data_IF_815527777126
#
_entry.id   IF_815527777126
#
_cell.length_a   1.000
_cell.length_b   1.000
_cell.length_c   1.000
_cell.angle_alpha   90.00
_cell.angle_beta   90.00
_cell.angle_gamma   90.00
#
_symmetry.space_group_name_H-M   'P 1'
#
loop_
_entity.id
_entity.type
_entity.pdbx_description
1 polymer ?
#
# COMPACT_ATOMS: atom_id res chain seq x y z
N UNK A 1 1.66 8.11 13.84
CA UNK A 1 2.06 8.22 12.40
C UNK A 1 1.93 7.03 11.71
N UNK A 2 3.46 6.30 11.87
CA UNK A 2 3.83 4.88 11.01
C UNK A 2 2.49 3.57 11.28
N UNK A 3 2.07 3.79 12.25
CA UNK A 3 1.35 2.51 12.48
C UNK A 3 -0.24 3.21 12.04
N UNK A 4 -0.44 4.31 12.18
CA UNK A 4 -1.41 5.11 11.62
C UNK A 4 -1.18 4.93 9.45
N UNK A 5 -0.09 5.19 9.09
CA UNK A 5 -0.20 5.08 7.30
C UNK A 5 -0.48 3.75 7.45
N UNK A 6 0.42 2.68 7.63
CA UNK A 6 -0.07 1.58 7.44
C UNK A 6 -1.14 1.01 7.90
N UNK A 7 -1.79 0.91 8.73
CA UNK A 7 -3.35 1.47 8.36
C UNK A 7 -4.01 1.84 7.37
N UNK A 8 -3.67 2.96 7.37
CA UNK A 8 -4.53 3.47 6.01
C UNK A 8 -4.58 2.85 4.80
N UNK A 9 -3.33 2.45 4.12
CA UNK A 9 -2.97 1.61 3.63
C UNK A 9 -3.76 0.33 3.45
N UNK A 10 -3.54 -0.31 4.82
CA UNK A 10 -4.15 -1.59 4.81
C UNK A 10 -6.11 -1.56 4.81
N UNK A 11 -6.63 -0.63 5.18
CA UNK A 11 -7.83 -0.07 4.82
C UNK A 11 -8.69 -0.39 3.68
N UNK A 12 -7.23 1.16 2.87
CA UNK A 12 -7.79 1.14 1.73
C UNK A 12 -7.49 0.10 0.65
N UNK A 13 -6.58 -0.55 0.79
CA UNK A 13 -6.58 -1.63 0.17
C UNK A 13 -7.66 -3.28 0.49
N UNK A 14 -8.04 -2.83 1.70
CA UNK A 14 -9.61 -4.20 1.73
C UNK A 14 -10.58 -3.41 1.70
N UNK A 15 -10.88 -2.50 1.76
CA UNK A 15 -11.90 -1.81 1.14
C UNK A 15 -12.26 -2.03 -0.50
N UNK A 16 -11.15 -1.82 -0.60
CA UNK A 16 -11.21 -1.90 -2.84
C UNK A 16 -11.20 -4.03 -3.08
N UNK A 17 -10.58 -4.41 -2.28
CA UNK A 17 -10.96 -6.29 -2.13
C UNK A 17 -12.74 -5.98 -2.18
N UNK A 18 -13.15 -6.26 -1.56
CA UNK A 18 -14.28 -6.03 -0.58
C UNK A 18 -15.76 -5.28 -1.59
N UNK A 19 -14.86 -4.30 -2.00
CA UNK A 19 -16.09 -4.01 -2.96
C UNK A 19 -15.30 -5.01 -4.38
N UNK A 20 -14.90 -5.55 -4.72
CA UNK A 20 -14.33 -6.17 -5.63
C UNK A 20 -14.80 -7.61 -5.69
N UNK A 21 -15.58 -8.44 -4.65
CA UNK A 21 -15.95 -9.30 -4.05
C UNK A 21 -14.90 -10.75 -4.10
N UNK A 22 -13.06 -9.87 -3.28
CA UNK A 22 -12.27 -10.54 -3.66
C UNK A 22 -12.27 -11.09 -1.91
N UNK A 23 -11.79 -12.67 -1.93
CA UNK A 23 -11.64 -13.21 -0.90
C UNK A 23 -9.77 -12.53 0.04
N UNK A 24 -9.37 -12.15 0.58
CA UNK A 24 -8.49 -11.30 1.55
C UNK A 24 -7.58 -12.16 2.61
N UNK A 25 -8.56 -13.25 3.18
CA UNK A 25 -8.56 -13.61 4.36
C UNK A 25 -6.38 -14.21 3.90
N UNK A 26 -6.23 -14.77 2.88
CA UNK A 26 -4.75 -14.93 2.48
C UNK A 26 -3.47 -14.16 2.68
N UNK A 27 -4.00 -13.00 2.97
CA UNK A 27 -2.96 -12.08 2.96
C UNK A 27 -3.00 -11.92 4.63
N UNK A 28 -3.55 -12.07 5.58
CA UNK A 28 -3.30 -12.14 7.03
C UNK A 28 -2.94 -10.66 7.18
N UNK A 29 -3.10 -9.55 6.90
CA UNK A 29 -2.48 -8.61 7.20
C UNK A 29 -1.08 -8.34 6.75
N UNK A 30 -0.91 -8.78 6.24
CA UNK A 30 0.34 -8.53 5.27
C UNK A 30 0.06 -7.39 3.90
N UNK A 31 0.80 -6.12 4.25
CA UNK A 31 0.45 -5.46 3.26
C UNK A 31 1.19 -5.46 2.21
N UNK A 32 1.88 -6.50 1.78
CA UNK A 32 2.60 -6.38 0.43
C UNK A 32 1.32 -7.56 -0.36
N UNK A 33 1.18 -8.64 0.19
CA UNK A 33 -0.34 -9.18 -0.39
C UNK A 33 -1.18 -8.78 -0.62
N UNK A 34 -1.59 -8.09 0.10
CA UNK A 34 -2.89 -6.99 -0.04
C UNK A 34 -2.56 -5.73 -1.09
N UNK A 35 -1.30 -5.48 -1.12
CA UNK A 35 -1.30 -4.83 -2.41
C UNK A 35 -1.34 -5.06 -3.90
N UNK A 36 -0.56 -6.08 -3.17
CA UNK A 36 -0.16 -7.16 -4.73
C UNK A 36 -1.94 -8.09 -5.46
N UNK A 37 -2.70 -8.16 -4.68
CA UNK A 37 -3.96 -8.53 -4.88
C UNK A 37 -4.73 -7.35 -5.31
N UNK A 38 -4.59 -6.23 -4.88
CA UNK A 38 -5.18 -5.17 -5.50
C UNK A 38 -4.64 -4.52 -7.10
N UNK A 39 -3.88 -4.62 -6.88
CA UNK A 39 -2.75 -4.15 -8.14
C UNK A 39 -3.52 -5.36 -9.24
N UNK A 40 -3.67 -6.46 -8.91
CA UNK A 40 -4.38 -6.98 -9.67
C UNK A 40 -5.66 -7.28 -9.98
N UNK A 41 -6.30 -7.06 -8.99
CA UNK A 41 -7.68 -6.77 -9.29
C UNK A 41 -7.91 -5.28 -10.20
N UNK A 42 -7.46 -4.12 -9.77
CA UNK A 42 -7.31 -2.95 -10.51
C UNK A 42 -6.54 -3.16 -12.12
N UNK A 43 -6.11 -4.37 -12.05
CA UNK A 43 -5.17 -4.73 -13.35
C UNK A 43 -4.02 -3.56 -13.91
N UNK A 44 -3.28 -3.13 -12.60
CA UNK A 44 -2.54 -2.06 -12.62
C UNK A 44 -0.93 -2.81 -12.73
N UNK A 45 -1.37 -4.10 -13.77
CA UNK A 45 -0.04 -4.67 -13.88
C UNK A 45 0.97 -4.15 -15.17
N UNK A 46 2.25 -4.26 -15.01
CA UNK A 46 3.22 -3.20 -16.28
C UNK A 46 2.67 -4.07 -17.38
N UNK A 47 1.50 -3.47 -18.07
CA UNK A 47 1.09 -3.59 -19.45
C UNK A 47 2.15 -2.74 -20.03
N UNK A 48 2.58 -3.64 -21.16
CA UNK A 48 3.29 -3.31 -22.38
C UNK A 48 2.85 -1.61 -23.04
N UNK A 49 1.79 -1.30 -22.93
CA UNK A 49 0.96 -0.16 -23.35
C UNK A 49 1.69 1.00 -22.68
N UNK A 50 1.90 0.80 -21.11
CA UNK A 50 2.40 1.85 -20.45
C UNK A 50 4.02 2.67 -20.68
N UNK A 51 3.52 3.75 -20.78
CA UNK A 51 4.87 4.53 -20.77
C UNK A 51 5.94 3.73 -19.48
N UNK A 52 7.24 3.78 -20.41
CA UNK A 52 8.05 2.80 -19.36
C UNK A 52 8.53 4.05 -17.98
N UNK A 53 8.05 4.93 -18.19
CA UNK A 53 8.16 6.07 -17.02
C UNK A 53 7.71 5.50 -15.72
N UNK A 54 6.58 5.34 -16.60
CA UNK A 54 5.30 5.16 -15.75
C UNK A 54 5.07 3.95 -14.65
N UNK A 55 5.69 2.80 -15.14
CA UNK A 55 6.32 1.82 -15.07
C UNK A 55 7.04 2.12 -13.97
N UNK A 56 8.14 2.68 -14.18
CA UNK A 56 9.53 2.92 -13.65
C UNK A 56 8.58 3.72 -11.72
N UNK A 57 8.12 4.79 -11.98
CA UNK A 57 6.70 4.79 -10.88
C UNK A 57 6.60 4.89 -9.85
N UNK A 58 5.73 3.17 -10.52
CA UNK A 58 5.01 2.71 -9.98
C UNK A 58 5.74 1.66 -9.47
N UNK A 59 6.84 1.00 -9.89
CA UNK A 59 7.70 0.35 -9.49
C UNK A 59 8.57 1.10 -7.85
N UNK A 60 8.63 2.27 -8.07
CA UNK A 60 9.31 3.27 -6.41
C UNK A 60 8.12 3.53 -5.84
N UNK A 61 7.09 3.53 -5.74
CA UNK A 61 5.76 3.33 -5.20
C UNK A 61 5.21 1.97 -4.33
N UNK A 62 5.89 0.94 -5.00
CA UNK A 62 5.85 -0.57 -4.05
C UNK A 62 6.78 -0.36 -3.53
N UNK A 63 8.01 -0.09 -3.81
CA UNK A 63 9.07 -0.10 -2.88
C UNK A 63 8.83 0.30 -1.23
N UNK A 64 7.96 2.15 -1.95
CA UNK A 64 7.82 2.54 -0.62
C UNK A 64 6.65 1.99 0.37
N UNK A 65 5.73 1.39 -0.47
CA UNK A 65 4.66 0.58 0.55
C UNK A 65 5.42 -0.45 1.20
N UNK A 66 6.54 -1.02 0.87
CA UNK A 66 7.29 -2.40 1.08
C UNK A 66 7.18 -2.28 2.21
N UNK A 67 8.36 -0.71 2.30
CA UNK A 67 9.07 -0.08 3.37
C UNK A 67 7.95 0.21 4.25
N UNK A 68 6.86 0.96 4.12
CA UNK A 68 6.06 1.02 5.19
C UNK A 68 5.55 -0.01 6.20
N UNK A 69 5.18 -1.00 5.11
CA UNK A 69 4.44 -2.45 6.10
C UNK A 69 5.98 -2.83 6.86
N UNK A 70 6.92 -2.65 6.57
CA UNK A 70 7.93 -3.14 7.30
C UNK A 70 8.11 -2.48 8.34
N UNK A 71 8.16 -1.34 8.48
CA UNK A 71 8.46 0.01 9.40
C UNK A 71 7.51 -0.13 10.73
N UNK A 72 6.42 -1.14 10.66
CA UNK A 72 5.62 -1.57 11.62
C UNK A 72 5.86 -2.73 12.23
N UNK A 73 6.51 -4.05 11.62
CA UNK A 73 6.91 -4.89 12.35
C UNK A 73 8.38 -4.87 13.13
N UNK A 74 8.99 -3.67 12.51
CA UNK A 74 10.01 -3.86 13.21
C UNK A 74 9.99 -2.75 14.66
N UNK A 75 9.05 -2.00 14.67
CA UNK A 75 8.43 -0.93 15.69
C UNK A 75 7.29 -2.23 16.80
N UNK A 76 6.75 -3.19 16.30
CA UNK A 76 5.43 -3.35 17.13
C UNK A 76 6.14 -4.98 17.80
N UNK A 77 6.70 -5.78 17.23
CA UNK A 77 7.28 -6.90 17.91
C UNK A 77 8.29 -7.25 19.32
N UNK A 78 6.98 -6.13 20.19
CA UNK A 78 6.96 -6.17 21.82
C UNK A 78 7.87 -7.42 22.37
N UNK A 79 8.16 -8.26 21.59
CA UNK A 79 8.88 -9.34 22.57
C UNK A 79 10.51 -10.31 21.73
N UNK A 80 11.85 -9.12 22.34
CA UNK A 80 12.99 -9.40 22.23
C UNK A 80 13.90 -8.39 21.41
N UNK A 81 13.54 -7.17 21.08
CA UNK A 81 14.28 -6.50 20.78
C UNK A 81 14.48 -5.16 21.67
N UNK A 82 15.49 -5.78 22.58
CA UNK A 82 15.89 -4.83 23.55
C UNK A 82 17.28 -3.96 22.66
N UNK A 83 16.88 -2.49 23.38
CA UNK A 83 18.35 -1.68 22.40
C UNK A 83 18.06 -0.99 20.90
N UNK A 84 17.48 -1.54 20.51
CA UNK A 84 17.29 -1.37 18.97
C UNK A 84 15.99 -0.84 18.06
N UNK A 85 15.05 0.15 19.15
CA UNK A 85 14.06 0.84 18.75
C UNK A 85 14.73 1.78 17.84
N UNK A 86 14.41 1.75 16.48
CA UNK A 86 14.20 2.71 15.42
C UNK A 86 14.07 4.19 16.25
N UNK A 87 14.69 5.28 15.99
CA UNK A 87 14.29 6.39 16.33
C UNK A 87 13.96 7.47 15.43
N UNK A 88 12.55 7.48 15.15
CA UNK A 88 11.91 8.20 13.67
C UNK A 88 11.82 9.07 14.18
N UNK A 89 12.46 9.54 13.14
CA UNK A 89 12.74 11.64 13.70
C UNK A 89 11.02 11.90 12.73
N UNK A 90 11.01 13.51 12.80
CA UNK A 90 9.65 14.12 12.66
C UNK A 90 9.81 14.03 10.99
N UNK A 91 10.56 14.15 10.53
CA UNK A 91 10.43 13.95 8.62
C UNK A 91 10.94 12.59 8.24
N UNK A 92 11.00 11.58 8.99
CA UNK A 92 10.90 10.42 8.27
C UNK A 92 9.28 10.27 8.73
N UNK A 93 9.00 10.48 9.87
CA UNK A 93 7.68 10.17 10.19
C UNK A 93 6.35 11.12 9.09
N UNK A 94 6.86 12.52 8.30
CA UNK A 94 6.22 12.85 7.66
C UNK A 94 6.31 12.34 6.46
N UNK A 95 7.86 11.69 5.79
CA UNK A 95 7.93 11.23 4.71
C UNK A 95 6.83 9.96 4.82
N UNK A 96 6.67 8.83 5.54
CA UNK A 96 6.16 7.91 5.43
C UNK A 96 4.60 8.07 5.62
N UNK A 97 4.08 9.42 6.20
CA UNK A 97 2.42 10.28 6.51
C UNK A 97 2.25 10.44 4.72
N UNK A 98 2.92 11.17 4.30
CA UNK A 98 2.82 11.70 3.03
C UNK A 98 2.66 10.81 1.89
N UNK A 99 3.61 9.78 2.08
CA UNK A 99 3.83 8.83 0.92
C UNK A 99 2.19 7.73 0.96
N UNK A 100 2.36 7.39 2.29
CA UNK A 100 0.95 6.71 2.54
C UNK A 100 -0.42 7.38 1.56
N UNK A 101 -0.75 8.84 1.98
CA UNK A 101 -1.75 9.04 1.36
C UNK A 101 -1.66 9.52 0.06
N UNK A 102 -0.36 9.73 -0.50
CA UNK A 102 0.11 9.86 -1.90
C UNK A 102 -0.80 8.48 -2.73
N UNK A 103 -0.27 7.11 -2.14
CA UNK A 103 -0.26 5.97 -2.48
C UNK A 103 -1.64 5.49 -2.16
N UNK A 104 -2.63 5.72 -1.67
CA UNK A 104 -3.63 5.53 -1.10
C UNK A 104 -4.74 6.54 -2.39
N UNK A 105 -4.66 7.79 -2.97
CA UNK A 105 -4.97 8.99 -3.52
C UNK A 105 -5.10 7.98 -4.63
N UNK A 106 -4.21 7.56 -5.03
CA UNK A 106 -3.40 7.21 -6.74
C UNK A 106 -4.15 5.80 -6.84
N UNK A 107 -4.11 4.70 -5.96
CA UNK A 107 -5.06 3.74 -6.23
C UNK A 107 -6.92 3.49 -5.96
N UNK A 108 -6.84 5.08 -4.94
CA UNK A 108 -8.64 5.23 -5.34
C UNK A 108 -9.04 5.84 -6.76
N UNK A 109 -7.83 6.42 -6.98
CA UNK A 109 -8.50 7.43 -8.77
C UNK A 109 -8.59 6.19 -9.65
N UNK A 110 -7.32 5.03 -9.55
CA UNK A 110 -7.67 4.11 -10.09
C UNK A 110 -8.95 2.98 -10.09
N UNK A 111 -9.35 2.80 -9.01
CA UNK A 111 -10.97 2.17 -8.88
C UNK A 111 -11.55 2.95 -8.74
N UNK A 112 -11.66 4.03 -8.65
CA UNK A 112 -13.58 4.68 -9.24
C UNK A 112 -13.23 4.99 -10.34
N UNK A 113 -12.47 5.08 -11.50
CA UNK A 113 -11.76 5.35 -12.38
C UNK A 113 -12.56 3.76 -13.32
N UNK A 114 -11.96 2.73 -13.00
CA UNK A 114 -12.77 1.28 -13.10
C UNK A 114 -13.89 0.98 -12.82
N UNK A 115 -14.45 1.59 -11.77
CA UNK A 115 -15.90 1.49 -11.39
C UNK A 115 -17.09 2.51 -12.36
N UNK A 116 -16.44 3.49 -12.87
CA UNK A 116 -17.10 4.13 -13.49
C UNK A 116 -16.99 3.35 -15.35
N UNK A 117 -16.05 2.84 -15.72
CA UNK A 117 -15.91 2.12 -16.68
C UNK A 117 -16.84 0.83 -16.67
N UNK A 118 -16.87 0.12 -15.72
CA UNK A 118 -17.95 -0.49 -15.86
C UNK A 118 -19.54 -0.67 -15.62
N UNK A 119 -20.01 0.39 -15.47
CA UNK A 119 -21.25 0.99 -15.06
C UNK A 119 -21.86 1.04 -16.92
N UNK A 120 -21.10 0.81 -17.67
CA UNK A 120 -21.42 1.76 -19.05
C UNK A 120 -21.48 -0.05 -19.78
#
# INVERSE_FOLDING_TARGET
VITQSRTLLEEVYIHILEYSNKDYNSAKGNLQKLNSMVKTELKMKNNRDYDKRINELLSGLNKINDAIGKMRNENSDSHGVGSKRININRREAKLVMNSAITICDYILEIFEDNKNNNKI
#
